data_IF_266624561038
#
_entry.id   IF_266624561038
#
_cell.length_a   1.000
_cell.length_b   1.000
_cell.length_c   1.000
_cell.angle_alpha   90.00
_cell.angle_beta   90.00
_cell.angle_gamma   90.00
#
_symmetry.space_group_name_H-M   'P 1'
#
loop_
_entity.id
_entity.type
_entity.pdbx_description
1 polymer ?
#
# COMPACT_ATOMS: atom_id res chain seq x y z
N UNK A 1 -2.58 -6.82 -5.73
CA UNK A 1 -1.29 -6.46 -6.51
C UNK A 1 -1.75 -6.14 -8.09
N UNK A 2 -1.16 -5.56 -9.00
CA UNK A 2 -1.53 -5.74 -10.29
C UNK A 2 -0.34 -5.85 -11.13
N UNK A 3 1.19 -6.62 -10.43
CA UNK A 3 2.22 -7.04 -11.45
C UNK A 3 2.48 -8.13 -10.55
N UNK A 4 2.78 -9.37 -11.64
CA UNK A 4 3.04 -10.18 -11.42
C UNK A 4 4.08 -10.85 -10.57
N UNK A 5 5.05 -10.35 -9.94
CA UNK A 5 6.15 -10.10 -8.97
C UNK A 5 5.98 -9.84 -8.06
N UNK A 6 4.69 -9.55 -7.30
CA UNK A 6 4.48 -8.58 -6.12
C UNK A 6 3.32 -10.14 -5.85
N UNK A 7 3.50 -10.75 -4.81
CA UNK A 7 2.64 -12.12 -4.06
C UNK A 7 2.28 -11.89 -2.73
N UNK A 8 0.95 -12.66 -3.44
CA UNK A 8 0.06 -12.79 -1.71
C UNK A 8 0.96 -12.88 -0.70
N UNK A 9 0.66 -12.34 0.29
CA UNK A 9 1.74 -12.21 1.71
C UNK A 9 2.77 -11.61 1.57
N UNK A 10 3.27 -10.92 0.42
CA UNK A 10 4.17 -9.94 0.81
C UNK A 10 4.17 -8.70 1.37
N UNK A 11 5.07 -8.24 2.10
CA UNK A 11 4.69 -7.09 3.04
C UNK A 11 5.47 -5.94 2.60
N UNK A 12 4.72 -4.47 2.15
CA UNK A 12 4.95 -3.21 2.01
C UNK A 12 5.17 -2.47 2.86
N UNK A 13 6.17 -1.50 2.50
CA UNK A 13 6.43 -0.22 3.01
C UNK A 13 6.57 1.00 2.24
N UNK A 14 5.58 1.55 1.45
CA UNK A 14 5.78 2.21 0.74
C UNK A 14 6.36 3.70 1.15
N UNK A 15 6.93 4.54 0.20
CA UNK A 15 7.90 5.60 0.36
C UNK A 15 6.46 6.75 0.05
N UNK A 16 5.56 6.20 -1.23
CA UNK A 16 4.69 7.16 -1.62
C UNK A 16 3.21 6.58 -1.92
N UNK A 17 2.27 7.20 -2.25
CA UNK A 17 1.06 6.57 -2.41
C UNK A 17 0.43 7.39 -3.23
N UNK A 18 -0.39 7.03 -4.54
CA UNK A 18 -0.68 7.92 -5.54
C UNK A 18 -2.20 8.33 -5.14
N UNK A 19 -2.43 9.54 -5.14
CA UNK A 19 -3.80 9.74 -4.20
C UNK A 19 -4.87 9.46 -5.79
N UNK A 20 -5.99 8.64 -5.27
CA UNK A 20 -6.73 8.10 -6.53
C UNK A 20 -7.94 8.30 -5.73
N UNK A 21 -8.28 8.95 -4.53
CA UNK A 21 -9.19 8.64 -3.91
C UNK A 21 -9.76 10.56 -3.62
N UNK A 22 -10.81 10.07 -3.38
CA UNK A 22 -11.64 11.36 -3.41
C UNK A 22 -11.49 12.12 -2.01
N UNK A 23 -11.21 11.43 -0.92
CA UNK A 23 -11.26 11.53 0.48
C UNK A 23 -9.40 12.45 0.31
N UNK A 24 -8.54 12.01 -0.45
CA UNK A 24 -7.39 12.95 -0.36
C UNK A 24 -7.43 14.28 -1.09
N UNK A 25 -8.65 14.60 -1.93
CA UNK A 25 -8.88 15.39 -2.55
C UNK A 25 -9.31 16.73 -1.76
N UNK A 26 -10.01 16.51 -0.74
CA UNK A 26 -10.30 17.37 0.57
C UNK A 26 -9.59 17.69 1.87
N UNK A 27 -8.29 17.37 1.53
CA UNK A 27 -7.35 17.37 2.34
C UNK A 27 -6.27 18.45 1.53
N UNK A 28 -6.78 18.86 0.64
CA UNK A 28 -5.92 19.70 -0.29
C UNK A 28 -6.71 21.42 0.06
N UNK A 29 -5.92 22.94 0.45
CA UNK A 29 -6.42 23.78 0.07
C UNK A 29 -7.26 24.47 -0.74
N UNK A 30 -7.51 23.56 -1.90
CA UNK A 30 -8.66 23.96 -3.08
C UNK A 30 -9.05 22.35 -3.42
N UNK A 31 -10.51 22.72 -3.72
CA UNK A 31 -10.73 21.34 -4.58
C UNK A 31 -10.91 21.43 -5.53
N UNK A 32 -9.24 21.01 -6.15
CA UNK A 32 -8.31 21.24 -7.74
C UNK A 32 -8.45 19.69 -8.11
N UNK A 33 -8.96 18.95 -9.27
CA UNK A 33 -8.84 18.58 -9.84
C UNK A 33 -6.80 17.66 -10.19
N UNK A 34 -6.37 19.02 -10.41
CA UNK A 34 -5.31 18.98 -10.67
C UNK A 34 -4.31 18.55 -9.25
N UNK A 35 -4.68 18.14 -8.08
CA UNK A 35 -4.66 18.10 -6.94
C UNK A 35 -4.70 15.84 -6.97
N UNK A 36 -5.80 15.57 -7.99
CA UNK A 36 -5.93 14.24 -8.14
C UNK A 36 -4.59 13.37 -8.27
N UNK A 37 -4.14 12.01 -8.34
CA UNK A 37 -2.84 11.35 -8.59
C UNK A 37 -1.67 11.93 -8.39
N UNK A 38 -1.98 13.10 -7.69
CA UNK A 38 -0.39 12.81 -6.97
C UNK A 38 0.20 12.32 -5.88
N UNK A 39 1.40 12.50 -5.85
CA UNK A 39 2.07 11.34 -4.92
C UNK A 39 1.49 11.58 -3.08
N UNK A 40 1.50 11.17 -2.05
CA UNK A 40 1.26 11.50 -1.30
C UNK A 40 2.44 10.83 -0.56
N UNK A 41 2.98 11.29 0.06
CA UNK A 41 4.73 10.82 0.77
C UNK A 41 4.56 10.12 2.74
N UNK A 42 5.14 9.00 2.43
CA UNK A 42 6.03 8.77 4.12
C UNK A 42 6.91 9.36 4.84
N UNK A 43 6.55 9.59 5.89
CA UNK A 43 7.76 9.75 6.41
C UNK A 43 9.20 8.83 6.52
N UNK A 44 10.22 8.90 5.48
CA UNK A 44 11.50 8.52 5.54
C UNK A 44 12.27 7.71 6.71
N UNK A 45 12.43 8.99 7.74
CA UNK A 45 13.06 8.08 8.91
C UNK A 45 12.06 7.21 9.47
N UNK A 46 10.68 7.18 9.53
CA UNK A 46 10.02 6.32 10.19
C UNK A 46 10.05 4.77 8.93
N UNK A 47 10.18 5.29 7.97
CA UNK A 47 10.40 4.21 6.97
C UNK A 47 11.06 2.98 6.83
N UNK A 48 12.53 3.90 6.97
CA UNK A 48 13.98 3.49 7.53
C UNK A 48 13.94 2.61 8.56
N UNK A 49 13.46 3.36 9.65
CA UNK A 49 12.91 2.35 10.98
C UNK A 49 12.48 1.58 10.66
N UNK A 50 11.23 1.30 10.73
CA UNK A 50 9.98 0.27 10.16
C UNK A 50 11.08 -0.80 9.10
N UNK A 51 11.61 -0.91 8.23
CA UNK A 51 12.34 -1.19 7.56
C UNK A 51 13.73 -1.75 7.86
N UNK A 52 14.24 -1.41 9.09
CA UNK A 52 14.91 -2.16 10.22
C UNK A 52 14.83 -3.41 11.14
N UNK A 53 13.37 -2.56 11.42
CA UNK A 53 13.03 -4.04 11.92
C UNK A 53 12.14 -4.99 11.37
N UNK A 54 11.57 -4.80 10.15
CA UNK A 54 12.13 -5.83 9.60
C UNK A 54 13.36 -6.97 9.02
N UNK A 55 14.05 -6.13 8.86
CA UNK A 55 15.36 -6.69 9.12
C UNK A 55 15.48 -7.34 10.05
N UNK A 56 15.55 -7.37 10.99
CA UNK A 56 16.07 -8.00 12.69
C UNK A 56 15.38 -9.04 12.68
N UNK A 57 14.04 -9.03 12.18
CA UNK A 57 12.94 -10.30 12.46
C UNK A 57 13.00 -11.36 10.80
N UNK A 58 13.89 -11.05 10.54
CA UNK A 58 14.06 -11.60 9.09
C UNK A 58 12.70 -11.88 8.04
N UNK A 59 12.70 -10.53 7.92
CA UNK A 59 11.10 -9.91 6.92
C UNK A 59 11.71 -9.49 5.84
N UNK A 60 11.45 -10.61 4.58
CA UNK A 60 11.73 -9.55 3.40
C UNK A 60 10.20 -8.90 3.24
N UNK A 61 10.89 -7.16 2.41
CA UNK A 61 9.90 -6.31 2.14
C UNK A 61 10.01 -6.24 0.57
N UNK A 62 9.12 -5.94 -0.16
CA UNK A 62 8.83 -5.96 -1.78
C UNK A 62 8.88 -4.20 -2.17
N UNK A 63 9.24 -3.77 -3.03
CA UNK A 63 9.23 -2.33 -2.95
C UNK A 63 8.25 -2.19 -4.14
N UNK A 64 6.93 -1.28 -3.66
CA UNK A 64 5.67 -1.24 -4.44
C UNK A 64 5.48 0.28 -4.14
N UNK A 65 4.34 1.16 -4.83
CA UNK A 65 3.77 2.19 -5.49
C UNK A 65 2.15 1.62 -5.33
N UNK A 66 1.75 1.86 -4.34
CA UNK A 66 0.54 1.86 -4.14
C UNK A 66 -0.66 2.81 -4.66
N UNK A 67 -1.36 2.69 -5.37
CA UNK A 67 -2.52 3.40 -5.27
C UNK A 67 -3.83 4.00 -4.35
N UNK A 68 -4.56 4.39 -3.91
CA UNK A 68 -5.74 4.52 -2.90
C UNK A 68 -6.63 4.71 -4.13
N UNK A 69 -7.72 4.31 -3.77
CA UNK A 69 -9.02 4.68 -4.74
C UNK A 69 -10.15 4.34 -3.95
N UNK A 70 -11.22 4.74 -3.77
CA UNK A 70 -12.73 4.74 -3.61
C UNK A 70 -12.95 3.69 -3.42
N UNK A 71 -13.05 2.77 -4.66
CA UNK A 71 -14.14 1.62 -5.09
C UNK A 71 -12.94 0.61 -5.58
N UNK A 72 -13.23 -0.87 -5.06
CA UNK A 72 -12.62 -2.09 -5.24
C UNK A 72 -13.41 -2.23 -6.85
N UNK A 73 -14.64 -2.02 -7.37
CA UNK A 73 -15.47 -2.43 -8.30
C UNK A 73 -14.83 -1.46 -9.75
N UNK A 74 -14.61 -0.19 -9.43
CA UNK A 74 -14.30 0.17 -10.04
C UNK A 74 -12.87 0.16 -10.60
N UNK A 75 -12.28 0.00 -9.97
CA UNK A 75 -10.37 0.09 -10.16
C UNK A 75 -10.30 -1.20 -11.95
N UNK A 76 -11.05 -2.10 -11.98
CA UNK A 76 -11.07 -2.91 -13.12
C UNK A 76 -11.47 -2.66 -14.52
N UNK A 77 -11.80 -0.94 -14.56
CA UNK A 77 -12.00 -0.97 -15.64
C UNK A 77 -10.43 0.14 -16.08
N UNK A 78 -9.68 0.71 -14.91
CA UNK A 78 -8.45 1.63 -15.23
C UNK A 78 -7.20 1.07 -14.17
N UNK A 79 -7.10 -0.58 -14.78
CA UNK A 79 -6.02 -1.38 -14.34
C UNK A 79 -4.78 -0.60 -15.22
N UNK A 80 -4.83 -0.77 -16.48
CA UNK A 80 -3.78 -0.15 -17.28
C UNK A 80 -3.49 0.71 -17.59
N UNK A 81 -4.30 2.17 -16.53
CA UNK A 81 -3.65 3.18 -16.53
C UNK A 81 -3.04 3.83 -14.85
N UNK A 82 -3.69 3.24 -13.81
CA UNK A 82 -3.03 2.73 -12.96
C UNK A 82 -1.46 2.25 -13.36
N UNK A 83 -1.68 1.52 -13.71
CA UNK A 83 0.12 0.88 -14.16
C UNK A 83 0.95 1.72 -14.88
N UNK A 84 0.26 2.89 -15.87
CA UNK A 84 0.92 3.84 -16.72
C UNK A 84 1.14 4.94 -15.96
N UNK A 85 0.05 5.46 -14.63
CA UNK A 85 0.63 6.33 -14.01
C UNK A 85 2.21 5.64 -12.43
N UNK A 86 2.13 4.48 -12.95
CA UNK A 86 3.64 4.33 -12.22
C UNK A 86 3.30 2.74 -10.73
N UNK A 87 1.69 3.13 -10.44
CA UNK A 87 1.20 1.82 -9.45
C UNK A 87 1.24 0.72 -9.37
N UNK A 88 1.60 0.07 -8.75
CA UNK A 88 2.02 -1.52 -9.20
C UNK A 88 0.93 -2.78 -7.95
N UNK A 89 0.23 -1.58 -6.98
CA UNK A 89 -0.67 -2.30 -6.15
C UNK A 89 -1.69 -1.11 -5.82
N UNK A 90 -3.26 -1.74 -5.48
CA UNK A 90 -4.31 -1.18 -5.27
C UNK A 90 -4.35 -1.04 -3.57
N UNK A 91 -4.80 -0.29 -3.41
CA UNK A 91 -5.67 0.11 -1.57
C UNK A 91 -6.50 1.26 -1.70
N UNK A 92 -6.94 1.26 -0.41
CA UNK A 92 -8.26 2.39 -0.29
C UNK A 92 -7.95 3.58 0.53
N UNK A 93 -6.64 3.53 1.25
CA UNK A 93 -6.50 4.26 2.66
C UNK A 93 -5.00 5.06 2.16
N UNK A 94 -4.07 4.51 1.71
CA UNK A 94 -2.96 5.41 2.10
C UNK A 94 -2.69 6.58 1.79
N UNK A 95 -2.86 6.73 0.84
CA UNK A 95 -2.71 8.03 0.30
C UNK A 95 -3.30 9.31 1.09
N UNK A 96 -4.83 8.87 1.41
CA UNK A 96 -5.70 10.07 2.57
C UNK A 96 -5.05 10.16 3.69
N UNK A 97 -4.20 8.25 4.60
CA UNK A 97 -3.72 8.63 5.35
C UNK A 97 -2.48 9.53 5.79
N UNK A 98 -1.52 9.39 4.54
CA UNK A 98 -0.45 10.21 4.12
C UNK A 98 -0.76 11.70 4.48
N UNK A 99 -2.19 12.14 3.39
CA UNK A 99 -1.89 13.50 3.22
C UNK A 99 -2.70 14.11 4.53
N UNK A 100 -3.05 13.19 5.37
CA UNK A 100 -4.16 13.93 6.98
C UNK A 100 -3.03 13.70 7.41
N UNK A 101 -1.80 13.06 7.91
CA UNK A 101 -0.73 13.35 8.93
C UNK A 101 0.37 14.28 8.21
N UNK A 102 0.11 14.79 6.71
CA UNK A 102 1.16 15.38 6.06
C UNK A 102 0.45 17.37 6.96
N UNK A 103 -0.68 16.71 6.91
CA UNK A 103 -1.87 18.41 6.99
C UNK A 103 -1.14 18.78 8.13
N UNK A 104 -1.18 18.04 9.25
CA UNK A 104 -1.72 17.81 10.58
C UNK A 104 0.35 18.10 11.14
N UNK A 105 1.24 18.10 10.57
CA UNK A 105 2.48 17.95 10.35
C UNK A 105 3.48 16.35 11.11
N UNK A 106 2.78 15.75 11.10
CA UNK A 106 3.17 14.70 11.57
C UNK A 106 3.49 13.08 10.95
N UNK A 107 4.68 12.31 11.53
CA UNK A 107 5.06 11.71 10.83
C UNK A 107 4.37 10.67 10.73
N UNK A 108 4.28 9.42 9.31
CA UNK A 108 3.35 8.97 8.87
C UNK A 108 4.16 7.48 8.08
N UNK A 109 3.56 6.48 8.47
CA UNK A 109 4.18 5.34 7.33
C UNK A 109 3.11 4.27 7.71
N UNK A 110 2.84 3.41 6.62
CA UNK A 110 2.18 2.23 6.33
C UNK A 110 3.18 1.26 6.14
N UNK A 111 2.46 -0.06 6.48
CA UNK A 111 2.93 -1.23 6.38
C UNK A 111 1.25 -2.33 5.82
N UNK A 112 1.92 -2.40 4.51
CA UNK A 112 0.68 -3.46 3.77
C UNK A 112 1.13 -4.87 3.21
N UNK A 113 0.08 -5.56 3.27
CA UNK A 113 0.38 -7.18 2.92
C UNK A 113 -0.36 -7.49 1.97
N UNK A 114 -0.08 -7.85 0.58
CA UNK A 114 -0.66 -7.94 -0.19
C UNK A 114 -1.76 -9.37 -0.04
N UNK A 115 -2.96 -9.04 -0.52
CA UNK A 115 -4.22 -9.93 -0.37
C UNK A 115 -4.40 -10.35 -1.24
N UNK A 116 -4.19 -9.99 -2.78
CA UNK A 116 -4.74 -10.34 -3.55
C UNK A 116 -3.90 -9.93 -5.16
N UNK A 117 -3.37 -10.77 -6.11
CA UNK A 117 -2.88 -10.82 -7.40
C UNK A 117 -3.66 -10.55 -8.32
N UNK A 118 -4.32 -10.00 -8.87
CA UNK A 118 -5.55 -9.17 -9.87
C UNK A 118 -5.03 -9.54 -11.46
N UNK A 119 -3.37 -9.68 -11.34
CA UNK A 119 -2.32 -9.86 -12.19
C UNK A 119 -2.43 -11.16 -13.27
N UNK A 120 -2.79 -12.02 -12.53
CA UNK A 120 -2.71 -13.39 -12.50
C UNK A 120 -3.69 -14.44 -11.90
N UNK A 121 -5.11 -13.60 -11.35
CA UNK A 121 -6.08 -14.39 -10.96
C UNK A 121 -5.70 -15.10 -9.67
N UNK A 122 -5.12 -14.42 -9.03
CA UNK A 122 -5.09 -14.94 -7.13
C UNK A 122 -5.42 -13.96 -6.14
N UNK A 123 -6.79 -14.96 -5.60
CA UNK A 123 -7.52 -14.00 -4.82
C UNK A 123 -7.48 -15.08 -3.15
N UNK A 124 -7.10 -14.09 -2.07
CA UNK A 124 -7.16 -14.79 -0.74
C UNK A 124 -7.94 -16.16 -0.92
N UNK A 125 -9.21 -16.02 -1.27
CA UNK A 125 -10.56 -16.95 -1.12
C UNK A 125 -10.29 -18.63 -1.47
N UNK A 126 -9.67 -17.74 -2.86
CA UNK A 126 -9.10 -19.55 -3.70
C UNK A 126 -7.35 -19.96 -4.24
N UNK A 127 -6.95 -19.81 -3.01
CA UNK A 127 -5.32 -19.96 -2.27
C UNK A 127 -5.15 -21.35 -2.15
N UNK A 128 -4.42 -21.98 -2.30
CA UNK A 128 -3.99 -23.10 -1.41
C UNK A 128 -3.24 -22.93 -0.57
N UNK A 129 -3.19 -24.07 0.63
CA UNK A 129 -3.28 -24.31 1.88
C UNK A 129 -1.42 -23.42 2.07
N UNK A 130 -0.46 -23.65 1.43
CA UNK A 130 1.25 -23.16 1.45
C UNK A 130 0.61 -21.19 1.06
N UNK A 131 -0.04 -20.77 0.25
CA UNK A 131 -0.06 -19.63 0.07
C UNK A 131 -0.80 -19.11 1.37
N UNK A 132 -2.06 -19.46 1.91
CA UNK A 132 -2.81 -18.99 2.77
C UNK A 132 -1.82 -18.86 4.35
N UNK A 133 -1.24 -20.32 4.14
CA UNK A 133 -0.24 -19.80 5.40
C UNK A 133 1.21 -18.74 5.65
N UNK A 134 1.41 -18.55 4.65
CA UNK A 134 2.74 -17.27 4.06
C UNK A 134 1.65 -16.18 4.54
N UNK A 135 0.54 -16.04 3.80
CA UNK A 135 -0.42 -14.59 4.42
C UNK A 135 -0.44 -14.42 5.74
N UNK A 136 -0.91 -15.89 6.83
CA UNK A 136 -1.29 -15.73 7.74
C UNK A 136 0.22 -15.90 8.59
N UNK A 137 1.12 -15.74 8.00
CA UNK A 137 2.61 -15.59 8.92
C UNK A 137 2.91 -14.29 8.61
N UNK A 138 2.70 -13.53 7.21
CA UNK A 138 3.08 -12.23 7.34
C UNK A 138 2.15 -11.44 8.34
N UNK A 139 0.90 -11.76 8.14
CA UNK A 139 -0.41 -11.00 9.34
C UNK A 139 0.35 -10.86 10.86
N UNK A 140 1.11 -12.06 11.20
CA UNK A 140 1.41 -12.27 12.31
C UNK A 140 2.82 -11.68 12.58
N UNK A 141 4.03 -11.51 11.69
CA UNK A 141 4.51 -10.55 11.75
C UNK A 141 4.43 -8.97 11.66
N UNK A 142 3.26 -8.12 10.34
CA UNK A 142 2.86 -6.98 11.23
C UNK A 142 2.53 -6.80 12.32
N UNK A 143 1.98 -7.96 13.21
CA UNK A 143 1.87 -7.44 14.63
C UNK A 143 3.47 -7.30 15.76
N UNK A 144 4.18 -8.18 15.45
CA UNK A 144 5.37 -8.13 15.75
C UNK A 144 6.13 -7.08 15.67
N UNK A 145 6.08 -6.45 13.87
CA UNK A 145 6.67 -4.89 14.08
C UNK A 145 6.35 -3.82 14.47
N UNK A 146 4.73 -3.78 15.03
CA UNK A 146 4.03 -3.06 16.01
C UNK A 146 4.42 -3.10 17.00
N UNK A 147 4.81 -4.14 17.43
CA UNK A 147 5.17 -4.11 19.12
C UNK A 147 6.46 -4.00 19.18
N UNK A 148 7.53 -3.73 18.12
CA UNK A 148 8.25 -2.80 18.47
C UNK A 148 9.28 -1.72 17.71
N UNK A 149 8.03 -0.73 17.20
CA UNK A 149 7.67 0.34 17.08
C UNK A 149 7.47 1.35 18.58
#
# INVERSE_FOLDING_TARGET
SLVPEINLGDIIIPEYSISGDGASLYLHDALDTDNMFKPAYSNPELNRYIKNVCRTQNINTVKAVPISVDSVMCEYQHLDEFKNMGANVIEMETATFFNAMNLIGKPASAVLIVSDNSSVGQHLIDIDKETRDKYHAARTCIKNILLNI
#
